data_IF_312232508746
#
_entry.id   IF_312232508746
#
_cell.length_a   1.000
_cell.length_b   1.000
_cell.length_c   1.000
_cell.angle_alpha   90.00
_cell.angle_beta   90.00
_cell.angle_gamma   90.00
#
_symmetry.space_group_name_H-M   'P 1'
#
loop_
_entity.id
_entity.type
_entity.pdbx_description
1 polymer ?
#
# COMPACT_ATOMS: atom_id res chain seq x y z
N UNK A 1 12.14 16.92 13.96
CA UNK A 1 11.95 16.36 11.99
C UNK A 1 13.18 15.38 11.82
N UNK A 2 12.73 13.95 11.30
CA UNK A 2 13.96 13.63 11.21
C UNK A 2 13.56 12.01 10.16
N UNK A 3 11.80 11.94 10.13
CA UNK A 3 11.82 10.88 9.58
C UNK A 3 11.42 11.20 7.73
N UNK A 4 11.43 12.43 7.28
CA UNK A 4 11.24 12.47 6.04
C UNK A 4 12.40 12.77 4.70
N UNK A 5 13.62 12.39 5.87
CA UNK A 5 14.90 12.18 5.39
C UNK A 5 15.39 10.52 4.52
N UNK A 6 14.84 9.79 5.62
CA UNK A 6 14.85 8.66 5.16
C UNK A 6 14.07 7.78 3.91
N UNK A 7 13.21 8.32 3.58
CA UNK A 7 12.35 8.21 2.14
C UNK A 7 13.49 8.47 1.09
N UNK A 8 13.88 9.96 1.25
CA UNK A 8 14.96 10.64 0.03
C UNK A 8 15.81 9.78 -0.18
N UNK A 9 16.75 9.35 0.86
CA UNK A 9 17.81 8.32 1.24
C UNK A 9 17.74 6.90 0.27
N UNK A 10 16.48 6.17 0.69
CA UNK A 10 16.04 4.98 0.48
C UNK A 10 16.08 4.71 -1.39
N UNK A 11 14.55 6.21 -1.46
CA UNK A 11 14.92 6.59 -3.42
C UNK A 11 16.63 6.81 -3.94
N UNK A 12 16.96 7.56 -3.56
CA UNK A 12 18.55 7.64 -3.93
C UNK A 12 19.76 6.68 -3.84
N UNK A 13 18.64 5.47 -2.76
CA UNK A 13 19.90 3.87 -2.83
C UNK A 13 19.28 3.10 -4.16
N UNK A 14 18.29 3.28 -4.41
CA UNK A 14 17.87 2.38 -5.25
C UNK A 14 18.28 3.06 -6.84
N UNK A 15 18.11 4.56 -6.71
CA UNK A 15 18.53 4.58 -8.38
C UNK A 15 19.86 4.66 -8.21
N UNK A 16 21.07 4.52 -7.12
CA UNK A 16 22.30 4.37 -7.48
C UNK A 16 22.94 2.69 -8.03
N UNK A 17 22.04 2.25 -7.57
CA UNK A 17 22.27 0.93 -8.10
C UNK A 17 22.53 0.40 -9.96
N UNK A 18 21.65 1.55 -10.35
CA UNK A 18 21.81 0.95 -11.82
C UNK A 18 22.89 2.23 -12.78
N UNK A 19 23.75 2.95 -12.42
CA UNK A 19 24.34 4.08 -12.57
C UNK A 19 25.88 3.61 -13.02
N UNK A 20 26.30 2.44 -12.90
CA UNK A 20 27.85 2.26 -12.73
C UNK A 20 28.02 1.66 -14.53
N UNK A 21 27.38 2.74 -15.49
CA UNK A 21 27.90 2.51 -16.78
C UNK A 21 27.38 3.66 -17.89
N UNK A 22 28.58 4.92 -17.71
CA UNK A 22 28.74 5.89 -18.66
C UNK A 22 29.20 6.91 -18.21
N UNK A 23 30.20 7.00 -18.98
CA UNK A 23 31.39 8.17 -19.14
C UNK A 23 30.51 9.82 -18.96
N UNK A 24 31.16 10.56 -18.22
CA UNK A 24 31.17 12.08 -18.58
C UNK A 24 30.21 13.11 -20.00
N UNK A 25 28.77 13.22 -19.26
CA UNK A 25 28.93 14.76 -19.99
C UNK A 25 27.56 15.25 -18.66
N UNK A 26 27.44 16.25 -18.21
CA UNK A 26 26.27 16.42 -17.30
C UNK A 26 26.84 15.81 -15.78
N UNK A 27 27.23 16.73 -14.94
CA UNK A 27 27.40 16.40 -13.50
C UNK A 27 25.53 15.91 -12.36
N UNK A 28 24.68 16.48 -14.06
CA UNK A 28 23.20 15.78 -13.12
C UNK A 28 22.57 14.75 -14.12
N UNK A 29 22.17 13.79 -12.73
CA UNK A 29 21.45 12.67 -13.56
C UNK A 29 20.48 12.43 -14.62
N UNK A 30 20.33 12.00 -15.52
CA UNK A 30 19.72 12.00 -16.77
C UNK A 30 18.18 11.73 -15.59
N UNK A 31 16.79 12.24 -16.33
CA UNK A 31 15.91 12.05 -15.90
C UNK A 31 15.52 10.71 -15.78
N UNK A 32 14.73 10.27 -14.30
CA UNK A 32 15.00 8.75 -14.07
C UNK A 32 13.79 8.70 -13.22
N UNK A 33 12.99 7.15 -13.82
CA UNK A 33 11.50 7.02 -12.87
C UNK A 33 11.81 5.32 -12.39
N UNK A 34 11.44 5.15 -11.47
CA UNK A 34 10.88 3.68 -10.73
C UNK A 34 9.86 3.44 -9.92
N UNK A 35 9.78 2.74 -9.65
CA UNK A 35 8.26 2.47 -9.17
C UNK A 35 7.97 0.89 -8.25
N UNK A 36 7.14 0.93 -7.45
CA UNK A 36 6.40 -0.55 -6.80
C UNK A 36 5.01 -0.71 -6.72
N UNK A 37 4.66 -1.55 -6.71
CA UNK A 37 2.94 -1.72 -6.36
C UNK A 37 2.27 -2.92 -5.82
N UNK A 38 1.34 -3.09 -5.34
CA UNK A 38 0.80 -3.79 -4.32
C UNK A 38 -0.72 -4.06 -5.31
N UNK A 39 -1.25 -4.80 -4.39
CA UNK A 39 -2.91 -5.31 -5.10
C UNK A 39 -3.76 -4.99 -3.88
N UNK A 40 -5.09 -4.27 -4.07
CA UNK A 40 -5.96 -4.32 -3.23
C UNK A 40 -6.79 -5.07 -3.68
N UNK A 41 -7.40 -6.43 -3.16
CA UNK A 41 -8.83 -7.09 -2.67
C UNK A 41 -9.65 -6.89 -2.08
N UNK A 42 -10.38 -6.58 -2.69
CA UNK A 42 -12.32 -6.64 -2.40
C UNK A 42 -13.14 -7.73 -2.61
N UNK A 43 -13.45 -7.85 -1.45
CA UNK A 43 -14.02 -8.97 -1.25
C UNK A 43 -15.80 -9.23 -1.01
N UNK A 44 -16.57 -9.22 -1.61
CA UNK A 44 -17.63 -9.28 -1.95
C UNK A 44 -18.43 -10.70 -1.76
N UNK A 45 -19.32 -10.82 -0.49
CA UNK A 45 -19.93 -11.82 0.46
C UNK A 45 -21.70 -11.85 -0.12
N UNK A 46 -22.18 -12.39 -1.02
CA UNK A 46 -24.02 -12.31 -1.07
C UNK A 46 -24.41 -13.33 -0.94
N UNK A 47 -25.53 -13.99 0.09
CA UNK A 47 -26.54 -14.94 0.23
C UNK A 47 -27.45 -14.79 -0.71
N UNK A 48 -27.62 -15.62 -1.55
CA UNK A 48 -29.45 -15.27 -2.23
C UNK A 48 -29.95 -15.57 -1.39
N UNK A 49 -31.61 -14.74 -1.17
CA UNK A 49 -32.60 -15.82 -0.39
C UNK A 49 -33.12 -17.19 -0.23
N UNK A 50 -32.48 -18.47 0.25
CA UNK A 50 -32.96 -19.15 0.01
C UNK A 50 -31.54 -20.42 -0.13
N UNK A 51 -30.30 -19.25 -0.43
CA UNK A 51 -29.18 -20.18 -0.25
C UNK A 51 -28.04 -20.49 1.32
N UNK A 52 -27.74 -21.68 1.53
CA UNK A 52 -27.25 -21.99 3.03
C UNK A 52 -25.76 -21.33 2.96
N UNK A 53 -25.18 -21.55 1.23
CA UNK A 53 -23.65 -21.10 1.28
C UNK A 53 -24.05 -19.30 0.38
N UNK A 54 -22.75 -18.38 0.97
CA UNK A 54 -22.85 -16.75 0.23
C UNK A 54 -21.79 -16.86 -0.95
N UNK A 55 -21.82 -16.93 -1.85
CA UNK A 55 -21.54 -16.60 -2.97
C UNK A 55 -19.69 -15.27 -2.76
N UNK A 56 -18.84 -16.03 -3.14
CA UNK A 56 -18.29 -15.43 -2.27
C UNK A 56 -17.36 -14.49 -3.86
N UNK A 57 -17.33 -12.90 -4.33
CA UNK A 57 -16.53 -12.78 -5.56
C UNK A 57 -15.39 -11.49 -5.22
N UNK A 58 -14.19 -11.96 -6.01
CA UNK A 58 -13.27 -11.11 -5.55
C UNK A 58 -13.15 -9.61 -7.11
N UNK A 59 -12.60 -8.59 -6.39
CA UNK A 59 -12.13 -7.26 -7.17
C UNK A 59 -10.98 -6.89 -6.70
N UNK A 60 -9.72 -6.93 -7.77
CA UNK A 60 -8.49 -7.25 -8.00
C UNK A 60 -8.00 -5.14 -8.45
N UNK A 61 -7.31 -4.07 -7.21
CA UNK A 61 -6.73 -2.86 -7.83
C UNK A 61 -5.49 -2.87 -7.24
N UNK A 62 -4.83 -2.63 -8.62
CA UNK A 62 -3.53 -2.43 -8.58
C UNK A 62 -3.35 -1.02 -8.25
N UNK A 63 -2.20 -0.64 -6.91
CA UNK A 63 -1.49 -0.45 -6.43
C UNK A 63 -0.28 0.04 -6.94
N UNK A 64 0.11 1.07 -8.06
CA UNK A 64 1.06 1.47 -8.49
C UNK A 64 1.62 2.82 -7.85
N UNK A 65 2.65 2.92 -6.76
CA UNK A 65 3.52 3.82 -6.41
C UNK A 65 5.26 3.91 -7.34
N UNK A 66 5.02 5.12 -7.87
CA UNK A 66 6.21 5.74 -8.93
C UNK A 66 6.98 6.96 -8.15
N UNK A 67 8.08 7.03 -7.99
CA UNK A 67 8.95 8.01 -7.91
C UNK A 67 10.18 8.26 -8.99
N UNK A 68 10.36 9.49 -8.70
CA UNK A 68 11.37 10.21 -9.82
C UNK A 68 12.58 11.05 -9.29
N UNK A 69 13.10 10.94 -9.61
CA UNK A 69 14.93 12.07 -9.18
C UNK A 69 14.73 13.42 -9.51
N UNK A 70 13.23 14.01 -10.41
CA UNK A 70 12.99 15.21 -10.38
C UNK A 70 11.26 15.24 -10.32
N UNK A 71 10.42 16.91 -10.57
CA UNK A 71 9.23 16.51 -10.32
C UNK A 71 8.73 16.33 -11.32
N UNK A 72 7.68 15.14 -11.77
CA UNK A 72 7.13 14.49 -12.80
C UNK A 72 5.97 16.01 -13.09
N UNK A 73 6.06 16.09 -14.26
CA UNK A 73 4.62 17.12 -15.00
C UNK A 73 3.25 15.88 -15.26
N UNK A 74 4.19 14.60 -16.03
CA UNK A 74 2.96 13.58 -16.38
C UNK A 74 3.52 12.20 -16.02
N UNK A 75 2.88 11.24 -15.63
CA UNK A 75 2.96 9.82 -15.25
C UNK A 75 1.82 8.43 -15.64
N UNK A 76 2.17 7.66 -16.22
CA UNK A 76 1.25 6.87 -16.60
C UNK A 76 1.86 5.50 -16.22
N UNK A 77 0.90 4.26 -16.48
CA UNK A 77 0.93 3.17 -15.86
C UNK A 77 0.57 2.09 -17.35
N UNK A 78 0.90 1.15 -17.74
CA UNK A 78 0.08 0.21 -18.28
C UNK A 78 0.63 -1.20 -17.38
N UNK A 79 -0.49 -1.74 -17.42
CA UNK A 79 -0.74 -3.25 -16.88
C UNK A 79 0.06 -4.43 -17.75
N UNK A 80 0.49 -5.60 -17.35
CA UNK A 80 0.80 -6.39 -18.13
C UNK A 80 -0.22 -6.67 -19.99
N UNK A 81 -1.31 -6.67 -19.37
CA UNK A 81 -2.52 -7.06 -20.11
C UNK A 81 -2.59 -5.54 -21.03
N UNK A 82 -2.06 -4.88 -20.41
CA UNK A 82 -1.83 -3.14 -21.73
C UNK A 82 -3.06 -2.56 -21.25
N UNK A 83 -3.24 -2.64 -20.26
CA UNK A 83 -4.45 -1.53 -19.55
C UNK A 83 -3.92 -0.43 -19.17
N UNK A 84 -4.46 0.83 -19.15
CA UNK A 84 -3.86 2.12 -18.76
C UNK A 84 -4.22 2.12 -17.30
N UNK A 85 -3.25 2.45 -16.37
CA UNK A 85 -3.61 3.17 -15.14
C UNK A 85 -3.58 4.45 -14.78
N UNK A 86 -4.41 5.05 -14.67
CA UNK A 86 -4.04 6.37 -14.02
C UNK A 86 -3.46 6.40 -13.15
N UNK A 87 -2.39 8.03 -13.30
CA UNK A 87 -1.58 8.08 -12.04
C UNK A 87 -2.09 9.35 -11.75
N UNK A 88 -2.10 10.11 -10.27
CA UNK A 88 -1.90 10.78 -9.94
C UNK A 88 -0.77 11.62 -9.17
N UNK A 89 -0.21 12.62 -9.06
CA UNK A 89 0.54 13.23 -8.15
C UNK A 89 -0.14 13.43 -6.42
N UNK A 90 1.24 12.44 -5.38
CA UNK A 90 1.06 12.56 -4.11
C UNK A 90 1.37 13.87 -3.78
N UNK A 91 -0.14 14.15 -2.87
CA UNK A 91 0.21 15.33 -1.66
C UNK A 91 2.04 15.69 -0.65
N UNK A 92 2.60 16.62 -0.75
CA UNK A 92 3.28 16.45 0.33
C UNK A 92 4.76 15.92 -0.43
N UNK A 93 4.70 15.43 -1.78
CA UNK A 93 6.09 14.88 -2.15
C UNK A 93 6.63 16.09 -3.33
N UNK A 94 6.85 17.23 -3.30
CA UNK A 94 7.16 18.36 -4.48
C UNK A 94 6.65 17.58 -5.69
N UNK A 95 5.78 17.17 -6.44
CA UNK A 95 5.56 16.30 -7.81
C UNK A 95 6.47 15.34 -7.88
N UNK A 96 7.70 14.80 -7.25
CA UNK A 96 8.61 13.59 -7.52
C UNK A 96 8.18 12.13 -7.45
N UNK A 97 6.54 12.18 -6.59
CA UNK A 97 5.94 11.19 -6.87
C UNK A 97 4.44 10.68 -7.16
N UNK A 98 4.65 9.78 -7.91
CA UNK A 98 2.48 9.91 -8.41
C UNK A 98 2.34 8.34 -7.95
N UNK A 99 0.88 7.66 -7.97
CA UNK A 99 0.53 6.74 -7.48
C UNK A 99 -1.03 6.78 -8.16
N UNK A 100 -1.29 5.39 -8.57
CA UNK A 100 -2.57 4.39 -8.85
C UNK A 100 -3.31 5.17 -8.11
N UNK A 101 -4.50 6.43 -9.10
CA UNK A 101 -5.74 6.85 -8.75
C UNK A 101 -6.89 5.82 -8.71
N UNK A 102 -7.27 5.75 -7.64
CA UNK A 102 -8.22 4.78 -7.24
C UNK A 102 -9.42 5.57 -7.27
N UNK A 103 -9.72 6.27 -7.94
CA UNK A 103 -11.21 7.11 -8.06
C UNK A 103 -11.48 6.52 -9.60
N UNK A 104 -10.85 6.14 -10.53
CA UNK A 104 -10.58 5.48 -11.87
C UNK A 104 -11.20 3.87 -11.35
N UNK A 105 -12.10 3.08 -11.92
CA UNK A 105 -12.26 1.85 -11.81
C UNK A 105 -11.32 1.26 -12.68
N UNK A 106 -10.33 0.73 -11.83
CA UNK A 106 -9.06 -0.18 -12.50
C UNK A 106 -9.00 -1.47 -11.55
N UNK A 107 -10.48 -1.48 -11.22
CA UNK A 107 -10.57 -3.18 -10.35
C UNK A 107 -10.46 -3.79 -11.93
N UNK A 108 -9.93 -5.40 -11.74
CA UNK A 108 -10.25 -6.36 -12.53
C UNK A 108 -10.79 -7.38 -12.19
N UNK A 109 -11.06 -8.44 -12.94
CA UNK A 109 -11.73 -9.55 -12.82
C UNK A 109 -10.67 -10.56 -11.88
N UNK A 110 -9.57 -10.50 -12.64
CA UNK A 110 -8.35 -11.36 -11.98
C UNK A 110 -7.03 -10.71 -11.29
N UNK A 111 -6.65 -11.65 -10.37
CA UNK A 111 -5.33 -10.77 -9.68
C UNK A 111 -4.69 -10.28 -10.59
N UNK A 112 -4.12 -9.34 -10.85
CA UNK A 112 -2.91 -9.01 -11.43
C UNK A 112 -1.57 -8.96 -11.12
N UNK A 113 -0.83 -9.72 -12.05
CA UNK A 113 0.63 -10.23 -11.68
C UNK A 113 1.84 -9.95 -13.03
N UNK A 114 2.62 -9.66 -12.78
CA UNK A 114 4.09 -9.16 -13.86
C UNK A 114 4.34 -7.64 -13.35
N UNK A 115 4.90 -7.42 -14.63
CA UNK A 115 5.56 -5.85 -15.00
C UNK A 115 4.79 -4.78 -15.50
N UNK A 116 4.52 -3.54 -14.47
CA UNK A 116 3.40 -2.93 -14.69
C UNK A 116 5.07 -1.41 -15.60
N UNK A 117 4.45 -1.20 -16.57
CA UNK A 117 5.29 -0.36 -17.43
C UNK A 117 5.05 1.03 -16.70
N UNK A 118 6.11 1.91 -16.16
CA UNK A 118 5.87 3.42 -15.73
C UNK A 118 6.44 3.88 -17.02
N UNK A 119 5.95 5.01 -17.29
CA UNK A 119 6.45 6.60 -18.39
C UNK A 119 6.03 7.78 -17.56
N UNK A 120 6.82 8.17 -17.38
CA UNK A 120 6.82 9.67 -17.25
C UNK A 120 7.51 10.69 -17.93
N UNK A 121 7.30 12.15 -17.66
CA UNK A 121 8.13 13.46 -17.95
C UNK A 121 7.92 14.38 -17.28
N UNK A 122 9.54 14.71 -17.14
CA UNK A 122 9.55 16.33 -16.41
C UNK A 122 8.53 17.29 -16.69
N UNK A 123 9.38 18.69 -16.24
CA UNK A 123 9.17 19.70 -17.02
C UNK A 123 9.36 19.95 -18.26
N UNK A 124 11.09 20.08 -18.34
CA UNK A 124 11.63 19.62 -19.72
C UNK A 124 10.73 18.85 -21.06
N UNK A 125 9.59 17.83 -20.77
CA UNK A 125 9.29 17.23 -21.23
C UNK A 125 10.05 16.05 -22.00
N UNK A 126 11.65 15.79 -20.85
CA UNK A 126 11.96 14.77 -21.12
C UNK A 126 11.46 13.61 -20.65
N UNK A 127 11.30 12.53 -21.44
CA UNK A 127 11.16 10.58 -20.81
C UNK A 127 11.57 10.41 -20.36
N UNK A 128 11.08 9.16 -18.99
CA UNK A 128 11.59 8.17 -18.81
C UNK A 128 11.47 7.02 -18.54
N UNK A 129 11.24 5.87 -18.61
CA UNK A 129 10.98 4.98 -18.45
C UNK A 129 11.00 3.96 -17.18
N UNK A 130 10.63 2.95 -16.76
CA UNK A 130 10.49 2.37 -14.70
C UNK A 130 9.30 1.09 -15.28
N UNK A 131 9.67 0.75 -13.70
CA UNK A 131 9.16 -0.95 -13.96
C UNK A 131 8.97 -1.03 -12.47
N UNK A 132 7.42 -1.39 -12.27
CA UNK A 132 6.45 -2.07 -10.65
C UNK A 132 6.53 -3.31 -11.40
N UNK A 133 6.72 -4.02 -10.19
CA UNK A 133 6.77 -5.62 -10.72
C UNK A 133 6.02 -5.92 -9.53
N UNK A 134 4.80 -6.77 -9.64
CA UNK A 134 3.66 -7.77 -8.59
C UNK A 134 4.12 -8.74 -8.84
N UNK A 135 5.03 -9.61 -8.02
CA UNK A 135 4.85 -10.37 -8.17
C UNK A 135 3.68 -11.67 -8.51
N UNK A 136 3.53 -13.07 -8.32
CA UNK A 136 2.48 -14.26 -8.33
C UNK A 136 2.17 -13.86 -7.01
N UNK A 137 0.77 -13.68 -6.91
CA UNK A 137 0.75 -13.92 -5.01
C UNK A 137 -0.57 -15.02 -5.50
N UNK A 138 -1.26 -15.84 -4.44
CA UNK A 138 -2.40 -16.39 -4.15
C UNK A 138 -3.59 -15.51 -3.62
N UNK A 139 -4.92 -15.43 -4.33
CA UNK A 139 -5.63 -14.83 -3.67
C UNK A 139 -6.25 -14.95 -2.06
N UNK A 140 -6.88 -14.34 -1.61
CA UNK A 140 -7.27 -14.37 -0.23
C UNK A 140 -8.62 -15.29 -0.32
N UNK A 141 -8.91 -16.05 0.31
CA UNK A 141 -10.05 -16.86 -0.09
C UNK A 141 -11.26 -16.37 0.59
N UNK A 142 -11.33 -15.38 1.71
CA UNK A 142 -12.32 -14.94 2.78
C UNK A 142 -11.93 -13.72 3.25
N UNK A 143 -13.25 -13.17 3.46
CA UNK A 143 -13.63 -11.80 3.97
C UNK A 143 -12.48 -11.51 5.04
N UNK A 144 -11.70 -10.45 5.29
CA UNK A 144 -11.35 -10.17 7.03
C UNK A 144 -12.33 -9.72 7.30
N UNK A 145 -12.68 -10.09 8.74
CA UNK A 145 -13.84 -9.44 9.37
C UNK A 145 -12.88 -9.57 10.58
N UNK A 146 -13.03 -8.42 11.75
CA UNK A 146 -12.92 -8.18 12.73
C UNK A 146 -13.13 -6.88 13.52
N UNK A 147 -12.83 -6.76 14.17
CA UNK A 147 -12.96 -5.43 15.27
C UNK A 147 -11.59 -4.76 15.40
N UNK A 148 -11.94 -3.29 15.95
CA UNK A 148 -10.38 -2.37 16.11
C UNK A 148 -11.15 -1.39 17.13
N UNK A 149 -10.44 -1.85 18.59
CA UNK A 149 -11.05 -0.69 19.50
C UNK A 149 -9.28 0.65 19.33
N UNK A 150 -9.84 2.09 19.77
CA UNK A 150 -8.89 2.90 20.69
C UNK A 150 -9.44 3.03 21.99
N UNK A 151 -9.12 3.05 22.66
CA UNK A 151 -9.67 2.95 23.83
C UNK A 151 -8.19 2.91 25.03
N UNK A 152 -8.55 4.16 26.22
CA UNK A 152 -7.31 4.71 27.11
C UNK A 152 -5.77 4.22 26.98
N UNK A 153 -5.36 4.82 25.51
CA UNK A 153 -4.30 4.49 25.28
C UNK A 153 -4.19 3.10 24.96
N UNK A 154 -5.21 2.20 24.52
CA UNK A 154 -4.48 1.10 23.72
C UNK A 154 -5.15 0.74 22.78
N UNK A 155 -4.85 -0.41 21.57
CA UNK A 155 -5.57 -0.68 20.97
C UNK A 155 -5.78 -2.07 20.92
N UNK A 156 -7.03 -2.91 20.74
CA UNK A 156 -7.21 -3.97 21.08
C UNK A 156 -7.91 -4.30 19.27
N UNK A 157 -7.38 -5.37 18.56
CA UNK A 157 -7.42 -5.67 17.78
C UNK A 157 -7.64 -7.24 17.53
N UNK A 158 -8.94 -7.41 16.55
CA UNK A 158 -9.49 -8.77 16.81
C UNK A 158 -9.59 -9.12 15.16
N UNK A 159 -9.04 -10.32 14.82
CA UNK A 159 -9.15 -10.71 13.33
C UNK A 159 -9.74 -12.42 13.27
N UNK A 160 -10.18 -12.41 11.91
CA UNK A 160 -10.86 -14.10 11.41
C UNK A 160 -9.20 -14.62 10.90
N UNK A 161 -9.22 -15.76 11.01
CA UNK A 161 -8.25 -16.55 10.27
C UNK A 161 -8.67 -16.06 8.26
N UNK A 162 -7.88 -15.60 7.54
CA UNK A 162 -8.11 -15.35 6.09
C UNK A 162 -6.83 -16.54 5.50
N UNK A 163 -7.47 -17.10 4.94
CA UNK A 163 -6.90 -18.49 3.87
C UNK A 163 -6.43 -18.09 2.91
N UNK A 164 -5.01 -18.21 2.67
CA UNK A 164 -3.62 -17.10 1.81
C UNK A 164 -3.11 -16.04 2.61
N UNK A 165 -3.81 -15.39 3.82
CA UNK A 165 -2.60 -14.48 4.27
C UNK A 165 -1.51 -14.51 5.06
N UNK A 166 -0.86 -14.19 4.72
CA UNK A 166 0.53 -14.56 5.67
C UNK A 166 0.91 -13.68 6.72
N UNK A 167 0.10 -12.29 6.53
CA UNK A 167 0.76 -10.83 7.59
C UNK A 167 -0.97 -10.32 7.85
N UNK A 168 -0.96 -9.65 9.26
CA UNK A 168 -1.98 -9.33 9.96
C UNK A 168 -1.39 -8.03 10.56
N UNK A 169 -1.85 -6.26 10.01
CA UNK A 169 -1.74 -5.13 10.35
C UNK A 169 -2.63 -4.57 11.27
N UNK A 170 -2.61 -3.77 12.05
CA UNK A 170 -3.39 -2.97 12.45
C UNK A 170 -2.19 -1.34 12.09
N UNK A 171 -3.56 -0.87 11.45
CA UNK A 171 -3.15 0.61 10.61
C UNK A 171 -3.85 1.80 11.08
N UNK A 172 -3.47 2.87 11.01
CA UNK A 172 -3.57 4.51 11.19
C UNK A 172 -3.91 4.99 9.93
N UNK A 173 -5.13 5.61 9.54
CA UNK A 173 -4.84 6.07 8.24
C UNK A 173 -5.63 7.85 8.62
N UNK A 174 -5.09 8.98 7.81
CA UNK A 174 -5.71 10.40 7.90
C UNK A 174 -7.17 10.02 7.10
N UNK A 175 -7.26 9.17 6.20
CA UNK A 175 -9.08 9.11 5.50
C UNK A 175 -9.56 7.83 5.29
N UNK A 176 -10.14 7.18 5.48
CA UNK A 176 -10.95 5.91 5.03
C UNK A 176 -10.23 5.47 3.53
N UNK A 177 -9.77 5.81 2.54
CA UNK A 177 -9.71 6.27 1.22
C UNK A 177 -8.12 6.13 1.17
N UNK A 178 -7.43 5.99 2.12
CA UNK A 178 -6.07 6.21 2.23
C UNK A 178 -5.58 4.97 1.59
N UNK A 179 -4.57 4.88 1.18
CA UNK A 179 -4.12 3.90 0.89
C UNK A 179 -2.48 2.95 1.31
N UNK A 180 -2.66 1.98 1.24
CA UNK A 180 -1.39 1.61 2.31
C UNK A 180 0.05 2.48 2.43
N UNK A 181 0.14 2.86 1.27
CA UNK A 181 1.89 3.74 0.87
C UNK A 181 1.78 5.45 1.87
N UNK A 182 0.25 5.39 2.62
CA UNK A 182 0.54 6.98 2.98
C UNK A 182 -0.04 6.54 4.33
N UNK A 183 -0.17 5.54 4.82
CA UNK A 183 -0.83 4.74 6.10
C UNK A 183 0.23 4.75 7.04
N UNK A 184 -0.01 4.42 8.17
CA UNK A 184 1.32 4.15 9.17
C UNK A 184 0.62 2.53 10.16
N UNK A 185 1.66 1.77 9.52
CA UNK A 185 1.42 0.27 10.16
C UNK A 185 1.89 0.28 11.73
N UNK A 186 0.75 0.20 12.46
CA UNK A 186 1.27 0.54 13.66
C UNK A 186 1.46 -1.06 14.33
N UNK A 187 1.03 -1.46 13.84
CA UNK A 187 1.46 -3.16 14.50
C UNK A 187 1.53 -4.47 13.37
N UNK A 188 2.58 -5.12 13.01
CA UNK A 188 2.51 -6.51 12.24
C UNK A 188 2.51 -8.00 12.90
N UNK A 189 1.74 -8.87 12.42
CA UNK A 189 1.56 -9.89 13.26
C UNK A 189 1.83 -11.36 12.19
N UNK A 190 2.41 -11.85 12.04
CA UNK A 190 2.11 -13.26 10.94
C UNK A 190 1.17 -13.89 11.37
N UNK A 191 0.37 -14.45 10.63
CA UNK A 191 -0.73 -15.66 10.49
C UNK A 191 -0.61 -16.40 12.08
N UNK A 192 0.71 -16.90 12.07
CA UNK A 192 1.23 -17.94 12.98
C UNK A 192 1.31 -17.60 14.18
N UNK A 193 1.80 -16.22 14.86
CA UNK A 193 1.28 -15.61 15.81
C UNK A 193 0.08 -15.23 16.10
N UNK A 194 -0.64 -14.60 15.52
CA UNK A 194 -2.30 -14.75 15.85
C UNK A 194 -2.84 -16.24 15.60
N UNK A 195 -2.43 -17.14 15.45
CA UNK A 195 -2.82 -18.23 16.12
C UNK A 195 -2.63 -18.84 17.65
N UNK A 196 -1.68 -18.11 17.92
CA UNK A 196 -1.34 -18.57 19.28
C UNK A 196 -1.93 -17.19 20.20
N UNK A 197 -2.23 -15.91 19.65
CA UNK A 197 -3.29 -15.02 20.32
C UNK A 197 -4.40 -15.13 20.23
N UNK A 198 -5.38 -16.42 20.03
CA UNK A 198 -6.64 -16.96 19.52
C UNK A 198 -7.51 -15.61 18.81
N UNK A 199 -6.46 -15.04 18.21
CA UNK A 199 -6.58 -13.97 16.79
C UNK A 199 -6.94 -12.66 17.44
N UNK A 200 -6.65 -12.57 18.86
CA UNK A 200 -6.89 -11.05 19.81
C UNK A 200 -5.34 -10.62 19.99
N UNK A 201 -5.27 -9.55 19.81
CA UNK A 201 -4.10 -8.34 20.49
C UNK A 201 -4.40 -7.43 20.88
N UNK A 202 -3.58 -7.25 21.98
CA UNK A 202 -3.51 -5.98 22.54
C UNK A 202 -2.45 -5.40 22.37
N UNK A 203 -2.41 -3.75 21.99
CA UNK A 203 -1.09 -3.00 21.88
C UNK A 203 -0.93 -1.79 22.37
N UNK A 204 -0.06 -1.79 23.57
CA UNK A 204 0.18 -0.55 24.45
C UNK A 204 0.64 0.41 23.70
N UNK A 205 0.81 1.61 24.06
CA UNK A 205 1.19 2.47 23.74
C UNK A 205 2.63 2.96 23.14
N UNK A 206 3.53 2.46 24.18
CA UNK A 206 4.91 2.40 23.88
C UNK A 206 5.42 1.28 22.58
N UNK A 207 4.36 0.39 22.07
CA UNK A 207 4.80 0.06 20.92
C UNK A 207 4.38 0.95 19.41
N UNK A 208 3.43 1.75 19.55
CA UNK A 208 3.34 2.66 18.73
C UNK A 208 3.25 4.14 18.81
N UNK A 209 3.56 4.64 19.56
CA UNK A 209 3.62 5.86 20.14
C UNK A 209 5.34 6.44 19.09
N UNK A 210 6.11 5.85 18.89
CA UNK A 210 7.05 6.15 17.97
C UNK A 210 6.77 6.40 16.54
N UNK A 211 6.18 5.48 16.08
CA UNK A 211 5.50 5.60 14.63
C UNK A 211 3.98 6.49 14.38
N UNK A 212 3.79 6.67 15.39
CA UNK A 212 2.42 8.20 15.34
C UNK A 212 3.33 9.32 15.78
N UNK A 213 4.38 9.60 16.16
CA UNK A 213 5.33 10.78 16.67
C UNK A 213 5.31 12.02 15.98
N UNK A 214 5.10 11.70 14.35
CA UNK A 214 4.75 12.93 13.37
C UNK A 214 3.74 13.10 13.20
N UNK A 215 2.73 12.63 13.43
CA UNK A 215 1.55 12.88 13.39
C UNK A 215 0.71 14.48 13.87
N UNK A 216 0.31 15.19 13.13
CA UNK A 216 -0.36 15.69 14.05
C UNK A 216 -1.75 15.57 15.26
N UNK A 217 -2.03 17.02 16.09
CA UNK A 217 -3.20 16.28 17.20
C UNK A 217 -4.29 16.25 16.34
N UNK A 218 -5.06 15.47 16.81
CA UNK A 218 -6.14 15.18 15.97
C UNK A 218 -6.67 13.74 15.59
N UNK A 219 -7.79 13.73 14.79
CA UNK A 219 -8.45 12.34 14.77
C UNK A 219 -7.81 11.78 13.44
N UNK A 220 -7.92 9.96 13.70
CA UNK A 220 -7.22 9.82 12.54
C UNK A 220 -8.07 8.06 12.60
N UNK A 221 -8.11 7.33 11.56
CA UNK A 221 -9.01 6.26 11.61
C UNK A 221 -7.75 5.21 11.79
N UNK A 222 -8.16 4.43 12.49
CA UNK A 222 -7.81 2.92 12.76
C UNK A 222 -8.52 1.52 12.50
N UNK A 223 -7.63 0.73 11.51
CA UNK A 223 -8.22 -0.36 11.34
C UNK A 223 -7.48 -1.36 10.84
N UNK A 224 -8.08 -2.68 10.57
CA UNK A 224 -7.09 -3.60 10.57
C UNK A 224 -7.00 -4.20 8.95
N UNK A 225 -6.15 -4.95 8.89
CA UNK A 225 -6.03 -5.77 7.38
C UNK A 225 -5.13 -6.93 7.24
N UNK A 226 -5.64 -7.82 6.42
CA UNK A 226 -5.11 -8.91 6.00
C UNK A 226 -3.80 -9.00 4.73
N UNK A 227 -2.70 -9.55 4.60
CA UNK A 227 -1.81 -8.86 3.62
C UNK A 227 -1.21 -10.37 3.03
N UNK A 228 -0.77 -10.78 1.86
CA UNK A 228 0.05 -11.57 1.52
C UNK A 228 1.39 -10.51 1.30
N UNK A 229 2.66 -10.89 2.16
CA UNK A 229 3.81 -10.62 1.88
C UNK A 229 4.67 -11.09 1.25
N UNK A 230 5.66 -10.69 0.59
CA UNK A 230 6.93 -11.34 0.30
C UNK A 230 8.14 -10.48 0.89
N UNK A 231 9.59 -10.90 0.31
CA UNK A 231 10.67 -10.43 1.04
C UNK A 231 10.86 -8.90 0.64
N UNK A 232 10.31 -8.41 -0.82
CA UNK A 232 10.42 -7.06 -1.11
C UNK A 232 9.12 -6.19 -1.03
N UNK A 233 8.27 -7.10 0.22
CA UNK A 233 7.67 -6.12 0.75
C UNK A 233 5.99 -6.31 0.39
N UNK A 234 4.62 -5.94 0.77
CA UNK A 234 3.50 -6.17 0.75
C UNK A 234 2.75 -6.68 -0.50
N UNK A 235 1.96 -7.16 -1.07
CA UNK A 235 2.13 -7.52 -2.50
C UNK A 235 -0.04 -7.75 -2.59
N UNK A 236 -0.63 -8.32 -1.88
CA UNK A 236 -2.23 -8.20 -1.71
C UNK A 236 -2.18 -7.73 -0.51
N UNK A 237 -3.12 -7.26 -0.51
CA UNK A 237 -4.22 -6.38 0.50
C UNK A 237 -5.61 -6.63 1.11
N UNK A 238 -6.07 -7.11 1.96
CA UNK A 238 -7.61 -6.83 1.87
C UNK A 238 -7.69 -5.82 3.25
N UNK A 239 -8.51 -4.49 2.85
CA UNK A 239 -8.96 -4.29 4.43
C UNK A 239 -10.26 -4.28 4.90
N UNK A 240 -10.51 -4.64 6.40
CA UNK A 240 -11.66 -4.35 7.03
C UNK A 240 -12.45 -3.15 6.92
N UNK A 241 -13.95 -3.55 7.14
CA UNK A 241 -15.02 -2.76 6.31
C UNK A 241 -14.98 -1.78 7.73
N UNK A 242 -14.93 -2.50 8.72
CA UNK A 242 -14.95 -1.94 10.26
C UNK A 242 -13.64 -1.29 10.70
N UNK A 243 -13.58 0.19 11.34
CA UNK A 243 -12.66 1.05 11.99
C UNK A 243 -12.96 1.46 13.19
N UNK A 244 -12.48 2.06 14.27
CA UNK A 244 -12.36 3.21 15.23
C UNK A 244 -11.71 4.81 14.64
N UNK A 245 -11.70 5.32 16.10
CA UNK A 245 -11.57 6.37 15.21
C UNK A 245 -9.91 6.60 16.53
N UNK A 246 -8.50 6.84 15.87
CA UNK A 246 -7.58 7.08 16.63
C UNK A 246 -7.13 8.04 17.30
N UNK A 247 -6.98 8.11 18.31
CA UNK A 247 -7.33 10.39 18.61
C UNK A 247 -5.68 10.49 18.82
N UNK A 248 -4.76 10.90 18.19
CA UNK A 248 -3.49 11.64 18.75
C UNK A 248 -3.62 13.00 19.53
N UNK A 249 -3.54 12.77 21.03
CA UNK A 249 -2.88 13.97 21.98
C UNK A 249 -1.91 14.59 21.43
#
# INVERSE_FOLDING_TARGET
MKTILNLKQYVILLVAAFAMTSCLDSDDPAFQVAGTGYVIQTISEQTASGEEEATITSRFTPIILAGANEPMTKCSVKAPGGESILMTQLDGYSGITWVSNTSYGSEMDKLPSGTFTITAYNQEEEPAQGVAVINNTTEMKAKLKGDVEFKDSKITATFNKVEGATDYLVMIKKSRSSIFYTSITVANYSATELEKADWTVTIDESTYSSKVSSLEAGSYFLTIAAAVSSSSGLVLYQESEEYDNFTKN
#
